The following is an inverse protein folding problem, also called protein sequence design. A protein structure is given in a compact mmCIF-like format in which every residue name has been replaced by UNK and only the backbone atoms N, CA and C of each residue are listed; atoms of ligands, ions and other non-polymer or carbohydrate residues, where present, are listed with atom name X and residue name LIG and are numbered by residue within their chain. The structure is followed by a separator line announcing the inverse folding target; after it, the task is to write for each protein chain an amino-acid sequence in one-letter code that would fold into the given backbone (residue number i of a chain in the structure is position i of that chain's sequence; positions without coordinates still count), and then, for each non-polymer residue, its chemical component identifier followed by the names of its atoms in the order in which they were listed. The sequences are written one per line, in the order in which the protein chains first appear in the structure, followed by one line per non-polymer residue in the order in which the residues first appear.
data_IF_904909100144
#
_entry.id   IF_904909100144
#
_cell.length_a   1.000
_cell.length_b   1.000
_cell.length_c   1.000
_cell.angle_alpha   90.00
_cell.angle_beta   90.00
_cell.angle_gamma   90.00
#
_symmetry.space_group_name_H-M   'P 1'
#
loop_
_entity.id
_entity.type
_entity.pdbx_description
1 polymer ?
#
# COMPACT_ATOMS: atom_id res chain seq x y z
N UNK A 1 10.75 -10.74 33.31
CA UNK A 1 10.05 -11.18 31.74
C UNK A 1 8.63 -10.80 32.44
N UNK A 2 7.71 -10.22 31.72
CA UNK A 2 6.44 -10.23 31.71
C UNK A 2 6.12 -11.43 31.06
N UNK A 3 5.07 -12.54 31.91
CA UNK A 3 4.85 -13.51 31.86
C UNK A 3 3.22 -13.47 30.67
N UNK A 4 3.45 -12.77 29.87
CA UNK A 4 2.63 -12.72 28.62
C UNK A 4 3.17 -14.13 27.81
N UNK A 5 1.71 -14.53 27.01
CA UNK A 5 1.85 -15.47 26.51
C UNK A 5 2.51 -15.02 24.73
N UNK A 6 3.11 -15.43 23.80
CA UNK A 6 3.60 -15.30 22.95
C UNK A 6 2.63 -15.89 21.89
N UNK A 7 2.93 -15.35 20.49
CA UNK A 7 2.00 -15.69 19.01
C UNK A 7 2.45 -16.92 19.11
N UNK A 8 3.68 -17.65 19.30
CA UNK A 8 3.92 -19.27 19.18
C UNK A 8 3.33 -20.13 19.79
N UNK A 9 3.02 -19.57 21.50
CA UNK A 9 2.41 -20.12 22.18
C UNK A 9 0.84 -20.22 21.92
N UNK A 10 0.45 -18.98 21.52
CA UNK A 10 -1.34 -18.85 21.15
C UNK A 10 -1.10 -19.74 19.75
N UNK A 11 -0.33 -20.14 18.91
CA UNK A 11 -0.41 -20.84 17.58
C UNK A 11 -0.63 -22.47 18.01
N UNK A 12 -0.08 -22.36 19.07
CA UNK A 12 0.27 -23.93 19.85
C UNK A 12 -1.27 -24.33 20.57
N UNK A 13 -1.84 -23.50 21.22
CA UNK A 13 -2.23 -23.63 21.96
C UNK A 13 -3.66 -23.53 20.97
N UNK A 14 -3.78 -22.92 19.67
CA UNK A 14 -5.28 -22.96 18.88
C UNK A 14 -5.06 -24.54 18.12
N UNK A 15 -3.71 -24.90 17.98
CA UNK A 15 -3.70 -26.31 17.40
C UNK A 15 -4.31 -27.29 18.29
N UNK A 16 -4.18 -27.28 19.26
CA UNK A 16 -4.72 -28.00 20.32
C UNK A 16 -6.29 -28.00 20.80
N UNK A 17 -6.33 -27.29 20.46
CA UNK A 17 -7.93 -26.55 20.52
C UNK A 17 -8.76 -26.93 19.30
N UNK A 18 -7.97 -26.92 18.21
CA UNK A 18 -8.74 -27.92 17.09
C UNK A 18 -8.69 -29.23 16.87
N UNK A 19 -7.65 -29.97 17.24
CA UNK A 19 -7.89 -31.31 17.82
C UNK A 19 -8.68 -31.29 19.10
N UNK A 20 -8.83 -30.55 19.80
CA UNK A 20 -9.99 -31.39 21.02
C UNK A 20 -11.54 -31.05 20.61
N UNK A 21 -11.69 -29.85 18.87
CA UNK A 21 -13.11 -29.45 18.48
C UNK A 21 -13.74 -30.83 17.77
N UNK A 22 -12.62 -31.84 17.36
CA UNK A 22 -13.15 -33.42 16.65
C UNK A 22 -14.23 -34.07 17.89
N UNK A 23 -13.96 -33.63 19.03
CA UNK A 23 -14.77 -34.09 20.56
C UNK A 23 -16.18 -33.59 19.95
N UNK A 24 -16.73 -32.31 19.24
CA UNK A 24 -18.06 -31.94 19.53
C UNK A 24 -18.78 -32.34 18.72
N UNK A 25 -20.34 -33.14 19.43
CA UNK A 25 -20.85 -34.13 19.05
C UNK A 25 -21.90 -33.68 17.52
N UNK A 26 -22.64 -32.08 18.21
CA UNK A 26 -22.98 -31.31 16.64
C UNK A 26 -21.92 -30.94 15.83
N UNK A 27 -22.16 -31.30 14.49
CA UNK A 27 -21.19 -30.92 13.30
C UNK A 27 -21.50 -29.66 13.01
N UNK A 28 -22.42 -28.71 13.16
CA UNK A 28 -22.78 -27.34 12.57
C UNK A 28 -21.88 -26.85 13.55
N UNK A 29 -21.58 -27.12 14.60
CA UNK A 29 -21.24 -26.24 15.95
C UNK A 29 -19.94 -26.44 15.78
N UNK A 30 -19.32 -27.68 15.52
CA UNK A 30 -17.88 -28.41 15.32
C UNK A 30 -17.04 -27.50 14.66
N UNK A 31 -17.94 -27.88 13.31
CA UNK A 31 -17.23 -26.78 11.35
C UNK A 31 -17.47 -25.23 12.09
N UNK A 32 -18.02 -24.77 12.62
CA UNK A 32 -18.48 -23.58 13.32
C UNK A 32 -17.33 -22.95 14.09
N UNK A 33 -17.00 -24.22 15.10
CA UNK A 33 -15.49 -23.23 15.64
C UNK A 33 -14.64 -24.22 15.39
N UNK A 34 -14.02 -24.95 14.48
CA UNK A 34 -12.92 -25.34 13.25
C UNK A 34 -13.10 -24.11 12.45
N UNK A 35 -13.77 -23.20 11.70
CA UNK A 35 -13.45 -22.21 11.02
C UNK A 35 -12.61 -21.07 11.92
N UNK A 36 -13.66 -20.73 12.61
CA UNK A 36 -12.88 -20.05 13.81
C UNK A 36 -11.65 -19.71 14.49
N UNK A 37 -11.37 -21.43 14.55
CA UNK A 37 -9.84 -21.60 14.85
C UNK A 37 -8.93 -21.63 13.69
N UNK A 38 -9.44 -21.66 12.75
CA UNK A 38 -8.51 -22.15 11.34
C UNK A 38 -8.44 -20.59 10.94
N UNK A 39 -9.34 -19.65 11.14
CA UNK A 39 -9.00 -18.12 10.76
C UNK A 39 -8.01 -17.87 11.05
N UNK A 40 -8.07 -17.95 12.50
CA UNK A 40 -7.32 -17.36 13.65
C UNK A 40 -5.75 -18.13 13.80
N UNK A 41 -5.82 -19.00 13.41
CA UNK A 41 -4.13 -19.62 13.01
C UNK A 41 -3.67 -18.81 11.78
N UNK A 42 -4.64 -18.98 10.36
CA UNK A 42 -3.93 -18.58 9.64
C UNK A 42 -3.70 -17.11 9.84
N UNK A 43 -4.36 -16.29 10.42
CA UNK A 43 -3.61 -14.51 10.56
C UNK A 43 -2.73 -14.59 11.36
N UNK A 44 -2.60 -16.12 11.82
CA UNK A 44 -1.23 -15.30 13.41
C UNK A 44 0.31 -15.95 12.30
N UNK A 45 -0.31 -16.67 11.66
CA UNK A 45 0.90 -17.22 10.87
C UNK A 45 1.20 -16.24 10.23
N UNK A 46 0.61 -15.56 9.11
CA UNK A 46 0.91 -14.44 8.31
C UNK A 46 1.45 -13.39 9.14
N UNK A 47 0.67 -12.61 10.23
CA UNK A 47 1.50 -12.04 10.84
C UNK A 47 2.88 -12.29 11.38
N UNK A 48 2.99 -13.68 11.79
CA UNK A 48 4.43 -13.88 12.01
C UNK A 48 5.63 -13.79 11.06
N UNK A 49 5.03 -14.40 9.98
CA UNK A 49 6.02 -14.17 8.26
C UNK A 49 6.25 -12.78 8.10
N UNK A 50 5.15 -12.28 8.22
CA UNK A 50 5.24 -10.44 8.21
C UNK A 50 6.07 -9.89 9.16
N UNK A 51 6.09 -10.16 10.18
CA UNK A 51 7.07 -9.45 11.12
C UNK A 51 8.73 -10.09 11.15
N UNK A 52 8.73 -11.45 10.47
CA UNK A 52 10.28 -11.78 10.61
C UNK A 52 10.58 -11.23 9.08
N UNK A 53 9.92 -11.34 8.06
CA UNK A 53 10.12 -10.50 6.65
C UNK A 53 10.68 -9.12 6.78
N UNK A 54 9.54 -8.29 7.59
CA UNK A 54 9.92 -6.90 7.84
C UNK A 54 11.71 -6.54 8.75
N UNK A 55 11.20 -7.32 9.96
CA UNK A 55 12.73 -7.26 10.35
C UNK A 55 13.58 -8.04 10.15
N UNK A 56 14.02 -8.77 8.86
CA UNK A 56 15.15 -9.36 8.38
C UNK A 56 15.65 -8.38 7.61
N UNK A 57 15.05 -7.57 6.75
CA UNK A 57 14.98 -6.10 5.92
C UNK A 57 15.49 -5.00 6.93
N UNK A 58 15.61 -5.22 8.28
CA UNK A 58 15.95 -4.06 9.41
C UNK A 58 14.92 -2.72 9.04
N UNK A 59 13.33 -3.26 8.97
CA UNK A 59 12.75 -2.68 8.80
C UNK A 59 11.55 -2.69 10.50
N UNK A 60 11.06 -1.38 10.94
CA UNK A 60 10.49 -1.78 12.17
C UNK A 60 8.59 -2.58 11.88
N UNK A 61 8.48 -3.44 11.94
CA UNK A 61 7.35 -4.08 11.80
C UNK A 61 6.32 -4.17 12.33
N UNK A 62 6.50 -3.18 13.91
CA UNK A 62 5.00 -2.32 14.72
C UNK A 62 5.42 -1.05 13.85
N UNK A 63 5.49 -0.53 12.67
CA UNK A 63 5.48 0.87 12.43
C UNK A 63 4.10 0.56 11.93
N UNK A 64 2.89 1.78 12.51
CA UNK A 64 1.84 1.63 11.86
C UNK A 64 2.23 2.31 10.64
N UNK A 65 2.13 1.62 9.19
CA UNK A 65 2.42 2.64 7.56
C UNK A 65 0.41 2.89 8.07
N UNK A 66 0.15 4.58 8.26
CA UNK A 66 -0.85 5.20 7.74
C UNK A 66 -0.69 4.69 6.44
N UNK A 67 -1.99 4.06 5.92
CA UNK A 67 -2.44 3.70 4.36
C UNK A 67 -2.10 5.32 3.29
N UNK A 68 -0.64 5.70 3.25
CA UNK A 68 -0.19 6.42 2.33
C UNK A 68 -1.35 7.17 1.33
N UNK A 69 -2.01 7.98 2.21
CA UNK A 69 -3.41 8.99 1.48
C UNK A 69 -2.31 9.30 0.16
N UNK A 70 -2.34 8.62 -1.10
CA UNK A 70 -2.00 9.02 -2.70
C UNK A 70 -2.64 10.42 -2.29
N UNK A 71 -2.41 11.72 -2.14
CA UNK A 71 -3.07 12.89 -2.82
C UNK A 71 -2.32 12.75 -4.35
N UNK A 72 -3.33 13.04 -4.57
CA UNK A 72 -3.20 12.78 -6.43
C UNK A 72 -2.66 14.38 -6.76
N UNK A 73 -1.71 14.73 -5.85
CA UNK A 73 -0.79 15.99 -6.35
C UNK A 73 0.21 16.02 -7.51
N UNK A 74 1.43 15.41 -6.93
CA UNK A 74 2.37 14.84 -7.52
C UNK A 74 2.32 14.68 -8.88
N UNK A 75 1.07 13.83 -9.07
CA UNK A 75 0.91 13.34 -11.34
C UNK A 75 0.73 14.94 -11.30
N UNK A 76 0.15 15.50 -10.89
CA UNK A 76 -0.50 16.53 -11.89
C UNK A 76 0.17 17.53 -12.05
N UNK A 77 1.35 18.04 -11.24
CA UNK A 77 2.62 18.86 -11.64
C UNK A 77 3.16 18.23 -12.60
N UNK A 78 3.97 17.42 -12.30
CA UNK A 78 4.68 16.57 -13.42
C UNK A 78 3.80 16.71 -14.94
N UNK A 79 2.55 16.06 -15.34
CA UNK A 79 1.37 15.96 -16.47
C UNK A 79 1.51 17.97 -16.77
N UNK A 80 1.35 18.51 -15.66
CA UNK A 80 1.53 20.14 -16.08
C UNK A 80 2.65 20.51 -16.63
N UNK A 81 3.84 20.09 -16.14
CA UNK A 81 4.90 20.51 -17.18
C UNK A 81 5.33 19.88 -18.33
N UNK A 82 4.90 18.36 -18.22
CA UNK A 82 4.95 18.10 -19.69
C UNK A 82 4.10 18.58 -20.53
N UNK A 83 3.09 19.19 -20.52
CA UNK A 83 2.25 19.80 -21.19
C UNK A 83 2.56 21.30 -21.47
N UNK A 84 3.10 21.84 -20.50
CA UNK A 84 3.85 23.24 -20.87
C UNK A 84 4.76 23.04 -21.65
N UNK A 85 5.72 21.89 -21.91
CA UNK A 85 6.80 21.27 -22.44
C UNK A 85 6.35 21.07 -24.28
N UNK A 86 5.03 20.68 -24.06
CA UNK A 86 4.47 20.58 -25.32
C UNK A 86 4.00 21.55 -26.14
N UNK A 87 3.72 22.87 -25.27
CA UNK A 87 2.97 23.99 -26.10
C UNK A 87 4.15 24.86 -26.85
N UNK A 88 4.84 24.29 -27.02
CA UNK A 88 6.49 24.78 -28.16
C UNK A 88 6.96 26.22 -27.11
N UNK A 89 8.45 26.40 -27.52
CA UNK A 89 9.03 27.39 -26.86
C UNK A 89 9.55 28.21 -27.93
N UNK A 90 9.09 29.88 -27.61
CA UNK A 90 9.49 30.98 -28.50
C UNK A 90 10.90 31.01 -28.40
N UNK A 91 12.00 30.79 -29.65
CA UNK A 91 12.99 30.93 -29.89
C UNK A 91 14.15 32.03 -29.88
N UNK A 92 12.59 33.11 -30.24
CA UNK A 92 12.84 34.80 -30.12
C UNK A 92 12.85 35.31 -29.10
N UNK A 93 12.23 35.35 -28.11
CA UNK A 93 12.10 35.64 -27.37
C UNK A 93 12.37 35.37 -25.78
N UNK A 94 13.72 34.12 -26.16
CA UNK A 94 14.69 33.24 -25.33
C UNK A 94 13.80 32.79 -24.35
N UNK A 95 13.47 31.68 -24.77
CA UNK A 95 12.68 30.39 -24.02
C UNK A 95 11.59 30.39 -23.39
N UNK A 96 10.50 31.45 -23.66
CA UNK A 96 9.40 31.59 -23.04
C UNK A 96 8.44 30.80 -23.64
N UNK A 97 7.53 29.85 -23.03
CA UNK A 97 6.42 28.95 -23.34
C UNK A 97 5.21 29.88 -23.79
N UNK A 98 4.75 29.43 -25.27
CA UNK A 98 3.82 29.59 -25.98
C UNK A 98 2.52 28.43 -25.48
N UNK A 99 1.66 29.39 -25.48
CA UNK A 99 0.62 29.05 -25.19
C UNK A 99 -0.49 28.21 -25.61
N UNK A 100 -0.65 27.28 -25.62
CA UNK A 100 -0.96 25.97 -26.11
C UNK A 100 -2.25 25.86 -27.61
N UNK A 101 -2.64 27.05 -27.45
CA UNK A 101 -4.44 27.45 -28.13
C UNK A 101 -3.53 28.64 -29.07
N UNK A 102 -1.82 28.91 -29.09
CA UNK A 102 -2.06 30.09 -29.77
C UNK A 102 -0.56 29.60 -31.17
N UNK A 103 -0.72 29.76 -32.57
CA UNK A 103 0.14 29.37 -33.54
C UNK A 103 1.48 30.80 -33.20
N UNK A 104 1.72 31.38 -32.36
CA UNK A 104 1.96 32.52 -32.29
C UNK A 104 2.29 33.29 -30.99
N UNK A 105 3.34 33.75 -31.00
CA UNK A 105 4.37 34.32 -29.48
C UNK A 105 3.83 35.86 -28.99
N UNK A 106 2.47 35.31 -28.58
CA UNK A 106 1.90 36.91 -27.78
C UNK A 106 2.79 38.03 -27.28
N UNK A 107 3.79 37.69 -26.94
CA UNK A 107 5.04 38.77 -26.68
C UNK A 107 5.32 39.41 -27.82
N UNK A 108 6.10 38.47 -29.05
CA UNK A 108 6.55 39.25 -30.13
C UNK A 108 5.86 38.86 -31.21
N UNK A 109 4.93 38.24 -31.89
CA UNK A 109 3.73 38.54 -32.42
C UNK A 109 4.47 37.40 -33.68
N UNK A 110 6.02 36.46 -33.25
CA UNK A 110 6.16 35.53 -34.47
C UNK A 110 5.22 34.75 -34.20
N UNK A 111 4.93 33.91 -35.92
CA UNK A 111 4.29 32.90 -35.61
C UNK A 111 5.60 31.58 -35.30
N UNK A 112 4.94 30.20 -34.76
CA UNK A 112 5.85 29.04 -34.74
C UNK A 112 5.99 28.59 -35.79
N UNK A 113 7.00 28.26 -36.69
CA UNK A 113 7.50 27.53 -38.37
C UNK A 113 8.05 26.26 -36.90
#
# INVERSE_FOLDING_TARGET
MSESPNVDEFIRHMQAELDASESIVDKVEREKKQWQIESALLLAIDFSKKFQELSSLGQNPMKIIEALQVSDSDGAEAAKMIMTIAGGICARCGNLPIEPDLDFCSNCGNYVE
#
